data_IF_464824542958
#
_entry.id   IF_464824542958
#
_cell.length_a   1.000
_cell.length_b   1.000
_cell.length_c   1.000
_cell.angle_alpha   90.00
_cell.angle_beta   90.00
_cell.angle_gamma   90.00
#
_symmetry.space_group_name_H-M   'P 1'
#
loop_
_entity.id
_entity.type
_entity.pdbx_description
1 polymer ?
#
# COMPACT_ATOMS: atom_id res chain seq x y z
N UNK A 1 24.71 -16.67 18.49
CA UNK A 1 23.93 -16.74 17.21
C UNK A 1 24.06 -16.36 16.13
N UNK A 2 24.18 -17.31 14.81
CA UNK A 2 24.44 -16.56 14.00
C UNK A 2 23.61 -15.44 13.42
N UNK A 3 23.23 -14.16 13.12
CA UNK A 3 22.28 -13.84 12.60
C UNK A 3 21.59 -14.19 11.38
N UNK A 4 20.42 -14.49 11.36
CA UNK A 4 19.49 -14.96 10.05
C UNK A 4 19.88 -14.67 9.20
N UNK A 5 20.55 -14.91 8.00
CA UNK A 5 20.61 -14.42 6.79
C UNK A 5 18.62 -13.94 6.23
N UNK A 6 18.51 -12.83 6.01
CA UNK A 6 17.46 -12.10 6.04
C UNK A 6 17.04 -11.86 4.49
N UNK A 7 17.19 -12.69 3.63
CA UNK A 7 16.67 -12.13 1.81
C UNK A 7 15.66 -10.85 1.97
N UNK A 8 16.71 -10.07 1.00
CA UNK A 8 15.67 -9.12 0.25
C UNK A 8 15.29 -9.04 -0.83
N UNK A 9 14.23 -8.45 -0.82
CA UNK A 9 14.10 -7.95 -2.35
C UNK A 9 14.82 -6.94 -3.08
N UNK A 10 15.40 -6.92 -4.01
CA UNK A 10 15.99 -6.48 -4.60
C UNK A 10 15.67 -6.23 -6.29
N UNK A 11 16.00 -5.15 -7.26
CA UNK A 11 15.73 -4.47 -8.30
C UNK A 11 13.74 -4.34 -8.76
N UNK A 12 13.65 -3.40 -7.50
CA UNK A 12 12.07 -3.85 -7.36
C UNK A 12 12.23 -1.88 -7.43
N UNK A 13 10.74 -1.32 -8.38
CA UNK A 13 11.71 -0.02 -8.49
C UNK A 13 11.48 0.95 -6.68
N UNK A 14 11.64 1.87 -7.02
CA UNK A 14 12.25 3.38 -6.00
C UNK A 14 11.08 4.14 -6.55
N UNK A 15 10.32 5.09 -6.01
CA UNK A 15 9.31 5.99 -5.95
C UNK A 15 9.73 7.15 -5.72
N UNK A 16 10.34 8.49 -6.11
CA UNK A 16 10.82 9.25 -4.97
C UNK A 16 10.11 10.36 -5.34
N UNK A 17 9.54 11.49 -4.09
CA UNK A 17 8.62 12.10 -4.56
C UNK A 17 9.11 13.24 -3.27
N UNK A 18 8.53 14.62 -3.44
CA UNK A 18 9.35 15.38 -2.40
C UNK A 18 9.39 15.24 -0.95
N UNK A 19 8.76 14.64 -0.73
CA UNK A 19 8.54 13.74 0.78
C UNK A 19 8.74 12.71 1.17
N UNK A 20 8.18 11.56 0.33
CA UNK A 20 8.19 10.28 0.16
C UNK A 20 9.51 9.78 -0.51
N UNK A 21 9.82 8.39 0.03
CA UNK A 21 10.59 7.18 -0.76
C UNK A 21 9.42 6.48 -0.93
N UNK A 22 9.14 5.36 -1.72
CA UNK A 22 8.65 4.23 -1.83
C UNK A 22 9.67 3.14 -2.31
N UNK A 23 9.27 2.34 -1.33
CA UNK A 23 10.38 1.39 -1.47
C UNK A 23 10.35 -0.07 -1.63
N UNK A 24 10.83 -0.86 -1.79
CA UNK A 24 10.39 -2.32 -1.49
C UNK A 24 10.00 -2.51 0.21
N UNK A 25 9.50 -3.54 0.74
CA UNK A 25 9.26 -3.73 1.61
C UNK A 25 10.53 -4.32 2.63
N UNK A 26 10.95 -4.26 3.66
CA UNK A 26 12.06 -4.39 4.32
C UNK A 26 11.15 -5.31 5.79
N UNK A 27 12.19 -6.64 6.36
CA UNK A 27 11.69 -7.04 7.43
C UNK A 27 11.72 -6.11 8.87
N UNK A 28 12.36 -4.75 8.63
CA UNK A 28 12.25 -3.66 9.57
C UNK A 28 11.26 -2.95 9.71
N UNK A 29 10.43 -2.75 8.72
CA UNK A 29 8.68 -2.48 8.39
C UNK A 29 7.61 -2.79 9.26
N UNK A 30 8.19 -4.23 10.00
CA UNK A 30 7.12 -5.40 10.60
C UNK A 30 6.81 -4.77 11.77
N UNK A 31 7.67 -4.54 12.91
CA UNK A 31 6.99 -3.44 13.87
C UNK A 31 5.80 -2.20 13.73
N UNK A 32 6.30 -1.55 12.38
CA UNK A 32 5.49 -0.62 12.41
C UNK A 32 4.14 -1.06 11.89
N UNK A 33 4.06 -1.96 10.77
CA UNK A 33 3.15 -3.03 10.17
C UNK A 33 1.94 -2.95 11.21
N UNK A 34 2.49 -4.20 11.88
CA UNK A 34 1.93 -4.84 13.18
C UNK A 34 1.46 -3.85 13.86
N UNK A 35 1.60 -2.74 14.75
CA UNK A 35 1.06 -2.00 15.15
C UNK A 35 -0.28 -0.99 14.62
N UNK A 36 -0.01 -0.59 13.42
CA UNK A 36 -0.85 -0.34 12.37
C UNK A 36 -2.26 -1.52 12.46
N UNK A 37 -1.64 -2.54 12.66
CA UNK A 37 -3.02 -3.87 12.28
C UNK A 37 -3.70 -4.27 13.72
N UNK A 38 -3.07 -3.64 14.40
CA UNK A 38 -3.28 -3.58 16.05
C UNK A 38 -4.54 -2.53 16.42
N UNK A 39 -4.42 -1.43 15.79
CA UNK A 39 -5.40 -0.13 15.85
C UNK A 39 -6.62 -0.13 15.35
N UNK A 40 -6.89 0.75 15.87
CA UNK A 40 -8.64 0.86 15.04
C UNK A 40 -8.09 1.81 14.00
N UNK A 41 -7.47 2.24 13.68
CA UNK A 41 -7.12 2.67 12.37
C UNK A 41 -7.53 2.08 10.97
N UNK A 42 -7.40 0.54 11.13
CA UNK A 42 -7.81 -0.08 10.31
C UNK A 42 -9.05 -0.25 10.00
N UNK A 43 -10.60 0.31 10.72
CA UNK A 43 -11.73 -0.08 10.47
C UNK A 43 -11.99 -0.49 9.12
N UNK A 44 -11.57 0.53 8.36
CA UNK A 44 -11.92 0.00 6.37
C UNK A 44 -10.78 -0.06 5.64
N UNK A 45 -10.14 -1.10 6.61
CA UNK A 45 -8.85 -2.08 6.07
C UNK A 45 -9.08 -2.88 6.96
N UNK A 46 -10.49 -3.92 6.67
CA UNK A 46 -10.60 -5.03 7.30
C UNK A 46 -10.55 -5.36 8.69
N UNK A 47 -10.49 -3.78 9.48
CA UNK A 47 -10.66 -3.94 10.86
C UNK A 47 -9.33 -4.92 11.61
N UNK A 48 -9.40 -4.38 13.11
CA UNK A 48 -7.93 -5.04 14.06
C UNK A 48 -8.01 -6.37 13.59
N UNK A 49 -6.56 -6.91 13.30
CA UNK A 49 -5.76 -8.24 13.22
C UNK A 49 -4.99 -8.65 14.67
N UNK A 50 -5.27 -9.73 14.82
CA UNK A 50 -4.36 -10.62 15.66
C UNK A 50 -2.48 -10.57 15.12
N UNK A 51 -2.06 -10.76 15.93
CA UNK A 51 -0.43 -10.78 15.57
C UNK A 51 -0.11 -11.97 14.22
N UNK A 52 -0.30 -12.73 14.12
CA UNK A 52 -0.32 -13.87 13.29
C UNK A 52 -0.99 -13.71 12.11
N UNK A 53 -2.52 -12.98 12.15
CA UNK A 53 -3.28 -12.78 10.93
C UNK A 53 -2.23 -11.30 10.33
N UNK A 54 -1.58 -10.51 10.89
CA UNK A 54 -1.13 -9.42 10.28
C UNK A 54 0.16 -9.89 10.04
N UNK A 55 1.27 -10.87 10.79
CA UNK A 55 2.24 -11.21 9.96
C UNK A 55 1.97 -12.17 8.70
N UNK A 56 1.19 -13.20 8.40
CA UNK A 56 0.59 -13.32 7.10
C UNK A 56 0.18 -12.19 6.34
N UNK A 57 -0.46 -11.19 6.76
CA UNK A 57 -0.87 -10.31 5.69
C UNK A 57 0.33 -9.71 5.20
N UNK A 58 1.52 -9.55 6.17
CA UNK A 58 2.69 -8.48 5.98
C UNK A 58 3.74 -9.35 4.68
N UNK A 59 3.99 -10.46 4.98
CA UNK A 59 4.68 -11.70 4.37
C UNK A 59 4.02 -12.05 3.01
N UNK A 60 2.63 -11.41 2.85
CA UNK A 60 1.65 -11.15 1.40
C UNK A 60 2.70 -10.24 0.65
N UNK A 61 3.11 -9.20 1.26
CA UNK A 61 3.66 -7.82 0.81
C UNK A 61 5.26 -8.31 -0.47
N UNK A 62 5.69 -9.29 0.63
CA UNK A 62 7.01 -9.84 -0.05
C UNK A 62 6.71 -11.09 -1.45
N UNK A 63 5.49 -12.03 -0.92
CA UNK A 63 4.89 -13.25 -2.34
C UNK A 63 4.59 -12.49 -3.08
N UNK A 64 4.16 -11.35 -3.32
CA UNK A 64 3.14 -10.53 -3.91
C UNK A 64 4.14 -10.08 -5.35
N UNK A 65 5.78 -9.95 -4.95
CA UNK A 65 6.18 -9.44 -6.19
C UNK A 65 6.79 -10.22 -6.56
N UNK A 66 7.30 -11.53 -5.97
CA UNK A 66 7.93 -12.45 -6.55
C UNK A 66 6.99 -13.51 -7.84
N UNK A 67 5.68 -13.64 -7.10
CA UNK A 67 4.63 -13.91 -7.89
C UNK A 67 4.10 -13.51 -8.99
N UNK A 68 4.08 -11.66 -9.03
CA UNK A 68 3.26 -11.28 -9.59
C UNK A 68 4.07 -10.26 -10.78
N UNK A 69 5.59 -10.04 -10.22
CA UNK A 69 6.45 -9.09 -10.81
C UNK A 69 5.72 -7.18 -10.73
N UNK A 70 4.87 -7.20 -9.50
CA UNK A 70 4.54 -5.88 -8.93
C UNK A 70 3.73 -6.02 -7.62
N UNK A 71 3.59 -5.43 -6.73
CA UNK A 71 3.15 -4.80 -5.91
C UNK A 71 3.32 -3.84 -4.71
N UNK A 72 2.87 -3.88 -3.58
CA UNK A 72 3.04 -2.92 -2.57
C UNK A 72 3.97 -2.42 -2.55
N UNK A 73 4.64 -1.18 -2.38
CA UNK A 73 5.57 -0.40 -1.44
C UNK A 73 5.87 0.23 -0.55
N UNK A 74 6.14 -0.03 0.34
CA UNK A 74 6.53 0.95 1.59
C UNK A 74 6.70 2.29 1.27
N UNK A 75 5.84 2.92 2.10
CA UNK A 75 5.99 4.75 2.19
C UNK A 75 7.02 5.02 2.90
N UNK A 76 8.32 5.56 3.16
CA UNK A 76 9.18 5.91 3.98
C UNK A 76 9.07 7.74 4.11
N UNK A 77 9.09 8.16 5.47
CA UNK A 77 9.08 9.45 5.58
C UNK A 77 10.46 9.98 5.20
N UNK A 78 10.88 10.84 4.13
CA UNK A 78 12.10 11.35 4.04
C UNK A 78 12.41 12.25 5.42
N UNK A 79 11.65 13.02 5.73
CA UNK A 79 12.05 13.72 7.26
C UNK A 79 12.71 13.24 8.41
N UNK A 80 12.50 11.83 8.33
CA UNK A 80 12.24 10.95 9.82
C UNK A 80 13.11 9.43 9.36
N UNK A 81 13.06 9.07 8.22
CA UNK A 81 13.59 7.96 7.94
C UNK A 81 12.42 6.47 8.51
N UNK A 82 11.10 6.87 8.97
CA UNK A 82 10.30 6.04 9.17
C UNK A 82 9.02 5.72 8.30
N UNK A 83 8.73 4.34 8.23
CA UNK A 83 7.60 4.29 7.50
C UNK A 83 6.46 4.18 7.49
N UNK A 84 5.75 5.12 6.95
CA UNK A 84 4.66 5.55 7.52
C UNK A 84 3.03 4.98 6.44
N UNK A 85 3.14 4.44 5.72
CA UNK A 85 2.28 3.81 4.98
C UNK A 85 2.57 2.57 3.64
N UNK A 86 1.96 1.86 2.85
CA UNK A 86 1.87 1.12 2.02
C UNK A 86 1.23 1.45 0.52
N UNK A 87 1.64 1.49 -0.64
CA UNK A 87 1.05 1.90 -1.86
C UNK A 87 1.24 0.96 -3.15
N UNK A 88 0.32 0.66 -3.38
CA UNK A 88 0.61 0.00 -4.49
C UNK A 88 -0.39 -1.42 -5.57
N UNK A 89 -0.15 -1.76 -6.55
CA UNK A 89 -0.93 -2.87 -7.22
C UNK A 89 -0.97 -4.25 -6.74
N UNK A 90 -2.42 -4.52 -6.42
CA UNK A 90 -2.31 -5.92 -6.20
C UNK A 90 -3.27 -6.73 -7.14
N UNK A 91 -3.01 -8.17 -7.16
CA UNK A 91 -3.78 -9.09 -7.96
C UNK A 91 -3.87 -10.33 -6.92
N UNK A 92 -4.99 -10.67 -6.73
CA UNK A 92 -5.10 -12.02 -6.08
C UNK A 92 -5.55 -13.38 -6.73
N UNK A 93 -5.96 -12.98 -8.29
CA UNK A 93 -6.67 -13.85 -9.28
C UNK A 93 -6.24 -13.86 -10.67
N UNK A 94 -5.65 -14.48 -10.98
CA UNK A 94 -5.35 -14.76 -12.61
C UNK A 94 -6.13 -13.89 -13.40
N UNK A 95 -7.35 -13.94 -13.81
CA UNK A 95 -8.17 -13.42 -14.04
C UNK A 95 -8.78 -12.32 -13.42
N UNK A 96 -8.31 -11.88 -12.08
CA UNK A 96 -8.68 -10.87 -11.84
C UNK A 96 -8.55 -9.58 -12.01
N UNK A 97 -8.96 -8.32 -11.69
CA UNK A 97 -8.47 -6.84 -11.77
C UNK A 97 -7.52 -6.64 -11.05
N UNK A 98 -6.73 -5.09 -11.81
CA UNK A 98 -5.45 -5.02 -10.64
C UNK A 98 -6.28 -4.34 -10.25
N UNK A 99 -5.99 -4.41 -8.76
CA UNK A 99 -6.43 -3.22 -7.39
C UNK A 99 -5.51 -2.39 -6.94
N UNK A 100 -5.67 -0.75 -7.06
CA UNK A 100 -4.26 -0.20 -6.38
C UNK A 100 -5.40 0.07 -5.10
N UNK A 101 -4.11 0.17 -4.28
CA UNK A 101 -4.27 -0.04 -2.67
C UNK A 101 -3.64 1.31 -2.41
N UNK A 102 -4.14 1.60 -1.08
CA UNK A 102 -3.09 2.46 -0.47
C UNK A 102 -3.76 2.78 1.34
N UNK A 103 -2.36 2.93 2.28
CA UNK A 103 -3.23 2.72 3.09
C UNK A 103 -1.99 3.52 4.49
N UNK A 104 -2.15 4.82 4.70
CA UNK A 104 -1.56 5.01 6.44
C UNK A 104 -1.19 4.45 7.39
N UNK A 105 -0.23 4.53 7.74
CA UNK A 105 -0.26 3.29 9.45
C UNK A 105 -0.13 4.03 10.56
N UNK A 106 -0.07 6.26 10.54
CA UNK A 106 0.35 6.55 11.75
C UNK A 106 -0.69 7.93 11.94
N UNK A 107 -1.16 7.93 13.01
CA UNK A 107 -1.90 9.25 12.88
C UNK A 107 -1.16 10.86 12.60
N UNK A 108 0.55 10.64 13.00
CA UNK A 108 1.04 11.56 12.71
C UNK A 108 1.58 11.59 11.09
N UNK A 109 0.92 10.75 10.43
CA UNK A 109 1.37 10.79 8.49
C UNK A 109 -0.19 11.91 7.93
N UNK A 110 -0.90 11.42 8.55
CA UNK A 110 -2.75 11.65 8.00
C UNK A 110 -2.50 13.32 7.76
N UNK A 111 -3.47 13.71 7.62
CA UNK A 111 -3.94 15.62 7.26
C UNK A 111 -2.28 16.02 6.49
N UNK A 112 -1.55 16.49 6.07
CA UNK A 112 -0.42 15.87 5.40
C UNK A 112 -0.84 16.05 4.22
N UNK A 113 -1.76 15.79 3.36
CA UNK A 113 -1.37 15.48 1.87
C UNK A 113 -0.22 14.23 1.51
N UNK A 114 0.00 13.60 2.43
CA UNK A 114 1.67 12.11 2.11
C UNK A 114 0.42 11.16 1.51
N UNK A 115 -0.55 10.74 2.16
CA UNK A 115 -1.36 9.94 0.81
C UNK A 115 -1.82 10.04 -0.41
N UNK A 116 -2.14 11.13 -0.86
CA UNK A 116 -2.31 12.00 -2.07
C UNK A 116 -1.09 11.83 -2.73
N UNK A 117 -0.13 12.02 -2.55
CA UNK A 117 0.82 12.60 -2.61
C UNK A 117 2.20 11.00 -3.54
N UNK A 118 1.86 10.07 -2.48
CA UNK A 118 2.38 8.36 -2.40
C UNK A 118 1.32 7.91 -3.91
N UNK A 119 0.15 8.01 -3.42
CA UNK A 119 -0.92 7.36 -4.52
C UNK A 119 -0.88 7.76 -5.86
N UNK A 120 -0.45 9.39 -6.02
CA UNK A 120 0.26 9.53 -7.65
C UNK A 120 1.05 9.36 -7.87
N UNK A 121 2.17 9.37 -7.11
CA UNK A 121 3.63 8.29 -7.66
C UNK A 121 3.11 7.30 -8.18
N UNK A 122 2.74 6.53 -7.22
CA UNK A 122 2.21 5.01 -7.35
C UNK A 122 1.73 4.92 -9.01
N UNK A 123 0.22 5.64 -8.79
CA UNK A 123 -0.42 5.79 -10.40
C UNK A 123 0.56 5.84 -11.18
N UNK A 124 0.97 6.91 -11.11
CA UNK A 124 2.55 7.02 -12.36
C UNK A 124 3.00 6.34 -12.64
N UNK A 125 3.31 5.59 -11.94
CA UNK A 125 4.33 3.92 -12.05
C UNK A 125 3.73 3.10 -12.57
N UNK A 126 2.16 3.04 -11.94
CA UNK A 126 1.08 1.81 -12.24
C UNK A 126 0.78 1.57 -13.79
N UNK A 127 0.48 3.16 -14.53
CA UNK A 127 0.25 3.13 -15.55
C UNK A 127 1.00 3.90 -16.77
N UNK A 128 2.85 4.31 -16.55
CA UNK A 128 3.64 4.91 -16.78
C UNK A 128 4.78 3.35 -17.58
N UNK A 129 5.60 3.25 -16.54
CA UNK A 129 6.44 1.98 -16.37
C UNK A 129 5.95 0.97 -16.40
N UNK A 130 5.15 0.58 -15.40
CA UNK A 130 4.70 -1.22 -15.18
C UNK A 130 3.57 -0.93 -16.47
N UNK A 131 2.72 -0.28 -16.81
CA UNK A 131 2.33 -0.67 -18.54
C UNK A 131 0.67 -1.02 -18.31
N UNK A 132 0.29 -0.77 -17.26
CA UNK A 132 -1.06 -1.35 -16.97
C UNK A 132 -1.96 -0.34 -17.81
N UNK A 133 -3.36 -0.24 -18.16
CA UNK A 133 -4.38 0.07 -19.02
C UNK A 133 -5.40 0.40 -18.23
N UNK A 134 -5.39 -0.18 -17.10
CA UNK A 134 -6.74 0.16 -15.98
C UNK A 134 -6.42 -0.52 -15.01
N UNK A 135 -6.72 0.04 -13.73
CA UNK A 135 -6.93 -0.47 -12.43
C UNK A 135 -8.43 -0.11 -11.62
N UNK A 136 -8.75 -0.93 -10.93
CA UNK A 136 -9.37 -0.74 -9.43
C UNK A 136 -9.09 -0.12 -8.15
N UNK A 137 -10.03 0.48 -7.36
CA UNK A 137 -9.76 0.83 -6.18
C UNK A 137 -11.35 0.77 -5.49
N UNK A 138 -10.83 -0.56 -4.43
CA UNK A 138 -12.17 -0.98 -3.43
C UNK A 138 -12.03 0.03 -2.44
N UNK A 139 -13.15 0.84 -2.04
CA UNK A 139 -13.09 1.70 -1.28
C UNK A 139 -14.29 1.44 -0.50
N UNK A 140 -14.49 1.52 0.87
CA UNK A 140 -15.47 1.31 1.87
C UNK A 140 -16.17 2.73 1.46
N UNK A 141 -17.68 2.66 1.34
CA UNK A 141 -18.57 3.53 1.10
C UNK A 141 -18.12 4.74 2.19
N UNK A 142 -17.71 4.66 3.52
CA UNK A 142 -17.72 5.21 4.73
C UNK A 142 -16.66 5.94 5.03
N UNK A 143 -15.53 5.42 4.13
CA UNK A 143 -13.87 5.92 4.01
C UNK A 143 -13.99 6.95 3.12
N UNK A 144 -14.30 8.20 3.72
CA UNK A 144 -14.36 9.48 2.69
C UNK A 144 -13.21 9.96 2.75
N UNK A 145 -12.04 9.99 3.28
CA UNK A 145 -10.69 10.02 3.03
C UNK A 145 -10.10 9.44 2.00
N UNK A 146 -10.60 8.06 1.59
CA UNK A 146 -10.24 7.08 0.28
C UNK A 146 -10.83 7.16 -1.13
N UNK A 147 -12.12 7.91 -0.42
CA UNK A 147 -13.51 8.27 -1.52
C UNK A 147 -11.90 9.90 -1.97
N UNK A 148 -11.61 10.93 -1.45
CA UNK A 148 -11.27 12.22 -1.60
C UNK A 148 -9.77 11.81 -2.39
N UNK A 149 -9.16 10.39 -1.95
CA UNK A 149 -7.51 10.25 -2.66
C UNK A 149 -8.13 9.74 -4.10
N UNK A 150 -9.01 9.07 -4.09
CA UNK A 150 -9.60 7.92 -5.68
C UNK A 150 -10.11 9.50 -6.44
N UNK A 151 -10.71 9.99 -6.19
CA UNK A 151 -11.38 11.20 -6.96
C UNK A 151 -9.82 12.12 -7.54
N UNK A 152 -9.44 12.42 -6.18
CA UNK A 152 -7.70 13.15 -6.82
C UNK A 152 -7.23 12.11 -7.94
N UNK A 153 -7.05 11.38 -8.29
CA UNK A 153 -6.28 10.40 -8.78
C UNK A 153 -6.93 10.17 -10.26
N UNK A 154 -8.43 10.97 -10.45
CA UNK A 154 -9.54 10.85 -11.69
C UNK A 154 -10.09 9.43 -11.30
N UNK A 155 -10.43 8.64 -10.71
CA UNK A 155 -11.06 7.79 -10.31
C UNK A 155 -12.45 7.85 -10.58
N UNK A 156 -13.09 7.51 -11.22
CA UNK A 156 -15.09 6.94 -11.38
C UNK A 156 -15.20 5.69 -10.70
N UNK A 157 -16.87 6.34 -10.18
CA UNK A 157 -17.61 5.18 -10.18
C UNK A 157 -17.82 4.30 -10.53
N UNK A 158 -17.54 2.87 -10.19
CA UNK A 158 -17.78 1.65 -11.35
C UNK A 158 -19.65 1.91 -11.75
N UNK A 159 -20.22 1.88 -12.43
CA UNK A 159 -22.15 1.13 -12.51
C UNK A 159 -22.25 0.11 -11.70
N UNK A 160 -21.43 -0.59 -11.67
CA UNK A 160 -22.07 -2.14 -11.19
C UNK A 160 -21.64 -2.39 -9.57
N UNK A 161 -21.08 -1.69 -8.75
CA UNK A 161 -20.99 -1.33 -7.10
C UNK A 161 -21.94 -1.20 -6.59
N UNK A 162 -22.33 -2.85 -6.47
CA UNK A 162 -22.95 -2.28 -4.81
C UNK A 162 -22.17 -1.98 -3.66
N UNK A 163 -22.85 -1.28 -3.26
CA UNK A 163 -22.39 -0.70 -1.65
C UNK A 163 -22.08 -2.29 -0.90
N UNK A 164 -20.75 -2.03 -0.48
CA UNK A 164 -20.65 -3.12 0.57
C UNK A 164 -20.67 -2.62 1.74
#
# INVERSE_FOLDING_TARGET
MTPALRPQLTGLPVLETERLVLRAPRAEDWPAFRDYRASPRTVYAGGVKKEQQAAEQFASFFGHWVMRGFGRLIAEDRATGLPVGHFGPMQWEDAGQVELTWSLWTAAAEGRGLATEAARAMQNWVFGPLGLTSAKAEVHRDNAASHAIARRLGGRLAPDQRPV
#
